data_IF_635387698316
#
_entry.id   IF_635387698316
#
_cell.length_a   1.000
_cell.length_b   1.000
_cell.length_c   1.000
_cell.angle_alpha   90.00
_cell.angle_beta   90.00
_cell.angle_gamma   90.00
#
_symmetry.space_group_name_H-M   'P 1'
#
loop_
_entity.id
_entity.type
_entity.pdbx_description
1 polymer ?
#
# COMPACT_ATOMS: atom_id res chain seq x y z
N UNK A 1 -20.91 -39.47 -26.54
CA UNK A 1 -19.74 -39.91 -25.29
C UNK A 1 -18.08 -38.75 -25.42
N UNK A 2 -17.81 -37.89 -26.33
CA UNK A 2 -16.49 -38.07 -26.05
C UNK A 2 -16.23 -36.72 -25.49
N UNK A 3 -17.58 -35.97 -25.17
CA UNK A 3 -17.61 -34.13 -24.43
C UNK A 3 -17.89 -34.55 -22.94
N UNK A 4 -18.22 -35.75 -22.60
CA UNK A 4 -18.29 -35.73 -20.95
C UNK A 4 -17.42 -35.86 -19.98
N UNK A 5 -16.19 -36.26 -20.56
CA UNK A 5 -14.92 -36.53 -19.49
C UNK A 5 -14.29 -34.99 -19.91
N UNK A 6 -14.81 -33.82 -20.94
CA UNK A 6 -14.33 -32.65 -20.80
C UNK A 6 -15.21 -31.81 -20.07
N UNK A 7 -16.55 -32.01 -20.24
CA UNK A 7 -17.34 -31.19 -18.88
C UNK A 7 -16.56 -31.70 -17.52
N UNK A 8 -16.13 -32.92 -17.47
CA UNK A 8 -16.42 -32.84 -16.05
C UNK A 8 -15.04 -33.16 -15.57
N UNK A 9 -13.95 -32.67 -16.12
CA UNK A 9 -12.33 -32.34 -16.50
C UNK A 9 -12.69 -30.59 -15.86
N UNK A 10 -13.87 -29.74 -16.60
CA UNK A 10 -13.76 -28.30 -16.16
C UNK A 10 -14.73 -28.12 -15.27
N UNK A 11 -15.79 -28.77 -15.03
CA UNK A 11 -15.99 -28.78 -13.36
C UNK A 11 -15.45 -29.04 -12.61
N UNK A 12 -14.20 -29.61 -12.49
CA UNK A 12 -13.23 -31.00 -11.51
C UNK A 12 -12.31 -28.67 -11.69
N UNK A 13 -11.66 -28.36 -12.13
CA UNK A 13 -10.66 -27.09 -12.43
C UNK A 13 -11.94 -26.06 -11.71
N UNK A 14 -12.98 -26.23 -12.30
CA UNK A 14 -13.76 -25.07 -11.67
C UNK A 14 -13.99 -24.89 -10.24
N UNK A 15 -14.30 -26.23 -10.09
CA UNK A 15 -14.35 -26.46 -8.11
C UNK A 15 -13.16 -25.76 -7.48
N UNK A 16 -12.10 -26.76 -8.12
CA UNK A 16 -10.80 -26.30 -7.38
C UNK A 16 -10.47 -25.40 -7.11
N UNK A 17 -10.77 -24.07 -8.21
CA UNK A 17 -10.28 -22.73 -8.51
C UNK A 17 -11.29 -22.07 -7.81
N UNK A 18 -12.19 -22.38 -7.54
CA UNK A 18 -13.52 -21.19 -6.74
C UNK A 18 -12.74 -21.91 -4.94
N UNK A 19 -12.34 -23.15 -4.82
CA UNK A 19 -12.23 -23.30 -3.10
C UNK A 19 -11.26 -22.98 -2.86
N UNK A 20 -9.99 -22.90 -3.94
CA UNK A 20 -8.98 -22.40 -3.68
C UNK A 20 -9.25 -20.96 -3.59
N UNK A 21 -9.35 -19.57 -4.17
CA UNK A 21 -10.23 -18.66 -3.98
C UNK A 21 -10.62 -18.64 -2.73
N UNK A 22 -11.81 -19.21 -2.73
CA UNK A 22 -12.50 -19.41 -1.05
C UNK A 22 -11.63 -19.52 -0.34
N UNK A 23 -10.55 -20.28 -0.34
CA UNK A 23 -9.45 -21.00 0.96
C UNK A 23 -8.55 -19.25 0.97
N UNK A 24 -8.50 -18.84 0.10
CA UNK A 24 -7.48 -17.47 -0.15
C UNK A 24 -8.11 -16.77 0.38
N UNK A 25 -9.36 -16.07 0.33
CA UNK A 25 -10.20 -14.93 0.58
C UNK A 25 -11.06 -15.11 1.85
N UNK A 26 -11.40 -16.37 2.37
CA UNK A 26 -11.82 -16.81 3.76
C UNK A 26 -11.38 -16.88 4.88
N UNK A 27 -9.89 -17.99 4.28
CA UNK A 27 -8.79 -17.81 5.55
C UNK A 27 -7.65 -17.07 5.61
N UNK A 28 -7.44 -16.62 4.80
CA UNK A 28 -5.94 -15.67 4.19
C UNK A 28 -6.26 -13.90 4.23
N UNK A 29 -7.96 -14.03 4.27
CA UNK A 29 -8.93 -12.89 4.56
C UNK A 29 -8.34 -12.38 5.89
N UNK A 30 -7.52 -12.19 6.11
CA UNK A 30 -7.23 -11.30 7.84
C UNK A 30 -8.60 -10.42 7.48
N UNK A 31 -9.62 -10.56 7.65
CA UNK A 31 -10.47 -9.64 8.04
C UNK A 31 -9.86 -9.36 9.66
N UNK A 32 -8.75 -8.10 9.35
CA UNK A 32 -8.57 -7.65 10.70
C UNK A 32 -8.98 -6.66 10.81
N UNK A 33 -10.21 -7.31 11.96
CA UNK A 33 -11.04 -6.47 12.57
C UNK A 33 -12.02 -5.77 11.76
N UNK A 34 -13.51 -5.53 12.67
CA UNK A 34 -14.36 -4.62 12.36
C UNK A 34 -13.75 -3.52 13.10
N UNK A 35 -12.67 -2.94 12.48
CA UNK A 35 -11.73 -2.25 13.12
C UNK A 35 -10.96 -2.29 12.29
N UNK A 36 -10.18 -1.83 10.89
CA UNK A 36 -9.17 -2.13 10.47
C UNK A 36 -7.93 -1.06 10.58
N UNK A 37 -6.49 -2.40 10.54
CA UNK A 37 -5.43 -1.26 11.18
C UNK A 37 -5.60 0.04 10.63
N UNK A 38 -5.26 1.12 11.73
CA UNK A 38 -5.03 2.35 11.26
C UNK A 38 -4.52 2.62 9.89
N UNK A 39 -3.44 2.37 9.52
CA UNK A 39 -2.51 1.88 8.58
C UNK A 39 -3.48 1.65 7.08
N UNK A 40 -4.44 0.72 7.29
CA UNK A 40 -5.02 0.53 6.01
C UNK A 40 -6.49 1.55 5.85
N UNK A 41 -7.17 1.98 6.79
CA UNK A 41 -7.83 3.57 7.21
C UNK A 41 -7.29 4.70 6.44
N UNK A 42 -5.68 4.71 6.70
CA UNK A 42 -4.99 5.36 5.98
C UNK A 42 -4.71 6.03 4.55
N UNK A 43 -4.31 4.27 4.24
CA UNK A 43 -4.37 3.97 2.80
C UNK A 43 -5.45 4.43 2.39
N UNK A 44 -6.68 4.07 2.47
CA UNK A 44 -8.19 4.35 2.29
C UNK A 44 -8.12 5.87 1.74
N UNK A 45 -8.03 6.53 2.77
CA UNK A 45 -7.79 8.40 2.83
C UNK A 45 -7.04 8.57 1.34
N UNK A 46 -5.32 7.98 1.88
CA UNK A 46 -4.68 8.51 0.74
C UNK A 46 -5.15 8.05 -0.92
N UNK A 47 -5.52 7.09 -1.12
CA UNK A 47 -6.76 6.73 -2.44
C UNK A 47 -7.75 8.27 -2.65
N UNK A 48 -8.68 8.08 -1.56
CA UNK A 48 -9.81 8.80 -1.68
C UNK A 48 -9.62 10.36 -2.14
N UNK A 49 -9.24 10.87 -1.59
CA UNK A 49 -8.11 12.39 -1.20
C UNK A 49 -7.17 12.04 -2.82
N UNK A 50 -6.87 11.24 -3.29
CA UNK A 50 -6.27 11.32 -4.63
C UNK A 50 -4.67 11.92 -4.29
N UNK A 51 -3.90 11.47 -3.42
CA UNK A 51 -2.33 11.49 -2.51
C UNK A 51 -1.50 11.39 -3.95
N UNK A 52 -1.88 9.96 -4.25
CA UNK A 52 -0.82 9.83 -5.29
C UNK A 52 -0.94 10.60 -6.81
N UNK A 53 -1.70 11.38 -7.11
CA UNK A 53 -1.95 12.47 -8.05
C UNK A 53 -0.66 13.76 -7.71
N UNK A 54 -0.29 13.70 -6.76
CA UNK A 54 0.89 14.48 -6.60
C UNK A 54 1.87 14.02 -5.63
N UNK A 55 2.19 12.97 -5.25
CA UNK A 55 3.18 12.47 -4.49
C UNK A 55 3.40 10.91 -4.61
N UNK A 56 4.47 10.53 -4.33
CA UNK A 56 4.93 9.20 -4.43
C UNK A 56 5.15 8.26 -3.41
N UNK A 57 4.92 6.76 -3.90
CA UNK A 57 5.11 5.78 -3.03
C UNK A 57 6.11 4.88 -4.02
N UNK A 58 7.12 4.63 -3.67
CA UNK A 58 8.26 3.97 -4.43
C UNK A 58 8.52 4.77 -5.51
N UNK A 59 8.94 5.74 -5.77
CA UNK A 59 8.57 6.63 -6.84
C UNK A 59 7.91 6.49 -7.80
N UNK A 60 6.38 5.65 -7.76
CA UNK A 60 5.19 5.71 -8.30
C UNK A 60 3.99 6.84 -7.90
N UNK A 61 3.77 7.21 -8.69
CA UNK A 61 2.70 8.41 -8.90
C UNK A 61 3.50 9.68 -9.11
N UNK A 62 2.73 11.00 -8.90
CA UNK A 62 2.95 12.13 -9.65
C UNK A 62 4.08 12.93 -8.81
N UNK A 63 4.98 14.04 -9.40
CA UNK A 63 5.99 14.89 -9.09
C UNK A 63 5.58 16.30 -8.22
N UNK A 64 4.33 16.75 -8.13
CA UNK A 64 4.16 17.87 -8.07
C UNK A 64 5.01 17.97 -5.90
N UNK A 65 4.70 16.66 -5.80
CA UNK A 65 4.97 16.48 -4.39
C UNK A 65 6.20 15.16 -4.36
N UNK A 66 6.79 15.79 -3.19
CA UNK A 66 7.77 14.64 -2.95
C UNK A 66 7.30 12.99 -2.89
N UNK A 67 8.18 12.12 -2.81
CA UNK A 67 8.21 10.98 -2.31
C UNK A 67 7.96 10.45 -1.79
N UNK A 68 6.83 10.19 -0.44
CA UNK A 68 6.77 10.19 0.51
C UNK A 68 7.10 9.07 1.11
N UNK A 69 7.74 7.80 0.55
CA UNK A 69 8.36 6.58 1.15
C UNK A 69 8.73 6.56 2.48
N UNK A 70 9.78 7.29 2.41
CA UNK A 70 10.39 6.49 3.82
C UNK A 70 10.27 8.33 4.70
N UNK A 71 9.26 9.12 4.04
CA UNK A 71 8.94 10.21 5.33
C UNK A 71 8.79 10.29 6.48
N UNK A 72 8.10 9.20 6.93
CA UNK A 72 7.82 9.18 8.80
C UNK A 72 9.25 8.72 9.43
N UNK A 73 10.66 8.07 8.91
CA UNK A 73 11.56 8.18 9.18
C UNK A 73 12.65 9.11 9.08
N UNK A 74 12.04 10.19 7.89
CA UNK A 74 13.06 11.08 7.78
C UNK A 74 12.47 12.54 8.30
N UNK A 75 11.40 12.56 8.57
CA UNK A 75 10.88 13.55 9.04
C UNK A 75 10.52 13.74 10.56
N UNK A 76 9.59 12.57 10.79
CA UNK A 76 8.82 12.35 11.55
C UNK A 76 7.17 12.44 12.21
N UNK A 77 6.50 11.64 12.93
CA UNK A 77 5.37 12.08 13.45
C UNK A 77 4.67 13.39 13.13
N UNK A 78 5.30 13.90 14.26
CA UNK A 78 4.94 15.52 14.64
C UNK A 78 4.56 16.09 12.92
N UNK A 79 5.78 16.51 12.36
CA UNK A 79 5.97 17.08 11.08
C UNK A 79 5.19 16.37 9.73
N UNK A 80 4.79 15.20 10.05
CA UNK A 80 3.58 15.15 9.02
C UNK A 80 2.20 15.20 9.90
N UNK A 81 1.77 15.26 11.01
CA UNK A 81 0.56 16.13 11.73
C UNK A 81 0.54 17.26 11.43
N UNK A 82 1.08 18.15 10.94
CA UNK A 82 1.68 19.63 11.10
C UNK A 82 1.48 19.82 9.74
N UNK A 83 1.90 19.22 8.85
CA UNK A 83 1.73 18.90 7.24
C UNK A 83 0.21 18.72 6.79
N UNK A 84 -0.18 17.79 7.42
CA UNK A 84 -1.68 17.38 7.23
C UNK A 84 -2.71 18.41 7.18
N UNK A 85 -2.33 18.58 9.12
CA UNK A 85 -3.30 19.83 9.50
C UNK A 85 -3.34 21.20 8.69
N UNK A 86 -2.36 21.77 8.12
CA UNK A 86 -2.30 23.14 7.56
C UNK A 86 -2.25 22.96 5.92
N UNK A 87 -1.38 22.03 5.31
CA UNK A 87 -1.34 22.25 4.18
C UNK A 87 -0.45 23.12 3.33
N UNK A 88 -0.18 23.45 2.38
CA UNK A 88 0.72 25.04 1.96
C UNK A 88 -0.09 25.53 0.60
N UNK A 89 0.78 26.15 -0.04
CA UNK A 89 0.41 26.95 -0.63
C UNK A 89 -0.23 26.03 -2.12
N UNK A 90 0.20 24.92 -2.73
CA UNK A 90 0.03 23.72 -3.25
C UNK A 90 -0.58 22.93 -2.99
N UNK A 91 0.04 22.11 -1.62
CA UNK A 91 -1.07 21.06 -1.10
C UNK A 91 -2.07 21.34 -0.24
N UNK A 92 -3.33 21.33 -1.09
CA UNK A 92 -4.55 21.80 -0.05
C UNK A 92 -4.70 21.58 1.66
N UNK A 93 -5.18 22.22 1.91
CA UNK A 93 -5.59 21.50 3.22
C UNK A 93 -6.69 21.39 2.85
N UNK A 94 -6.85 19.76 3.63
CA UNK A 94 -8.55 18.72 3.71
C UNK A 94 -9.15 19.31 4.77
N UNK A 95 -8.62 19.82 5.81
CA UNK A 95 -9.82 19.42 6.87
C UNK A 95 -9.83 18.32 7.94
N UNK A 96 -8.76 17.77 7.30
CA UNK A 96 -8.89 16.40 8.59
C UNK A 96 -9.04 16.14 9.67
N UNK A 97 -9.75 15.36 9.99
CA UNK A 97 -9.89 15.15 11.79
C UNK A 97 -8.64 14.47 12.04
N UNK A 98 -8.02 14.61 13.68
CA UNK A 98 -7.20 13.93 14.43
C UNK A 98 -6.68 12.64 14.10
N UNK A 99 -8.24 12.04 13.87
CA UNK A 99 -8.39 10.42 13.59
C UNK A 99 -7.71 9.90 12.37
N UNK A 100 -8.07 10.67 11.54
CA UNK A 100 -7.83 10.70 9.86
C UNK A 100 -6.28 11.46 9.22
N UNK A 101 -5.59 12.53 10.22
CA UNK A 101 -4.23 12.37 10.33
C UNK A 101 -3.53 11.37 10.73
N UNK A 102 -4.26 10.92 11.84
CA UNK A 102 -3.12 9.23 13.06
C UNK A 102 -3.54 8.35 12.10
N UNK A 103 -4.51 8.03 11.39
CA UNK A 103 -4.76 7.05 9.72
C UNK A 103 -3.26 7.57 9.13
N UNK A 104 -3.77 8.30 8.55
CA UNK A 104 -2.49 8.64 7.10
C UNK A 104 -1.12 8.33 7.56
N UNK A 105 -0.85 9.42 8.96
CA UNK A 105 0.29 8.83 9.41
C UNK A 105 0.81 7.33 9.59
N UNK A 106 -0.46 6.65 10.26
CA UNK A 106 0.15 5.37 10.82
C UNK A 106 0.46 4.54 8.95
N UNK A 107 -0.40 4.90 7.94
CA UNK A 107 -0.38 4.57 6.66
C UNK A 107 1.41 4.69 6.24
N UNK A 108 1.73 5.92 6.42
CA UNK A 108 2.95 6.60 5.89
C UNK A 108 4.38 5.54 7.21
N UNK A 109 3.58 5.62 8.30
CA UNK A 109 4.80 4.77 8.99
C UNK A 109 4.96 2.96 8.07
N UNK A 110 3.96 2.67 7.61
CA UNK A 110 3.81 1.27 7.26
C UNK A 110 4.46 1.34 5.80
N UNK A 111 4.39 2.10 4.97
CA UNK A 111 4.91 2.11 3.95
C UNK A 111 6.80 1.99 3.98
N UNK A 112 7.37 3.38 5.33
CA UNK A 112 8.51 3.39 5.52
C UNK A 112 8.80 2.20 5.89
N UNK A 113 7.96 1.12 6.83
CA UNK A 113 8.89 0.26 7.14
C UNK A 113 9.10 -0.56 5.95
N UNK A 114 8.17 -0.95 4.98
CA UNK A 114 8.31 -1.95 4.25
C UNK A 114 9.40 -1.71 2.68
N UNK A 115 10.30 -0.75 3.50
CA UNK A 115 11.30 -0.97 2.28
C UNK A 115 11.77 0.69 1.90
N UNK A 116 12.37 0.79 0.90
CA UNK A 116 13.76 2.16 0.94
C UNK A 116 13.18 2.42 -0.61
N UNK A 117 12.40 4.06 -0.83
CA UNK A 117 11.97 4.58 -1.56
C UNK A 117 13.15 4.62 -2.80
N UNK A 118 14.13 5.30 -2.09
CA UNK A 118 15.39 5.97 -3.01
C UNK A 118 16.99 5.06 -2.41
N UNK A 119 16.57 4.09 -2.86
CA UNK A 119 18.38 3.37 -2.35
C UNK A 119 19.58 3.84 -2.79
N UNK A 120 20.36 4.12 -1.76
CA UNK A 120 21.94 4.95 -2.22
C UNK A 120 22.51 3.82 -3.20
N UNK A 121 22.27 2.82 -2.59
CA UNK A 121 23.41 1.46 -3.66
C UNK A 121 21.96 0.39 -3.61
N UNK A 122 22.72 -0.37 -4.65
CA UNK A 122 21.92 -1.35 -5.34
C UNK A 122 22.38 -2.82 -5.04
N UNK A 123 21.67 -3.71 -4.72
CA UNK A 123 22.64 -5.14 -4.05
C UNK A 123 22.46 -5.65 -5.94
N UNK A 124 23.44 -5.89 -6.20
CA UNK A 124 23.51 -6.56 -7.03
C UNK A 124 24.12 -8.09 -7.22
N UNK A 125 23.27 -9.42 -7.39
CA UNK A 125 23.22 -10.71 -6.97
C UNK A 125 24.32 -11.50 -8.06
N UNK A 126 24.36 -12.50 -7.77
CA UNK A 126 25.33 -13.23 -8.37
C UNK A 126 25.03 -13.70 -9.67
N UNK A 127 23.38 -13.64 -9.82
CA UNK A 127 22.77 -14.00 -11.63
C UNK A 127 22.59 -12.80 -12.03
N UNK A 128 23.05 -11.82 -11.74
CA UNK A 128 23.12 -10.34 -12.27
C UNK A 128 21.97 -9.90 -12.31
N UNK A 129 20.87 -10.25 -11.08
CA UNK A 129 19.40 -9.37 -10.41
C UNK A 129 20.12 -8.59 -9.83
N UNK A 130 19.15 -7.19 -9.58
CA UNK A 130 19.48 -6.46 -8.80
C UNK A 130 18.42 -6.46 -7.68
N UNK A 131 18.38 -6.26 -6.80
CA UNK A 131 17.22 -5.96 -5.49
C UNK A 131 17.70 -4.91 -4.76
N UNK A 132 16.29 -4.34 -4.48
CA UNK A 132 16.63 -3.34 -2.85
C UNK A 132 17.44 -3.47 -1.88
N UNK A 133 18.56 -2.89 -1.34
CA UNK A 133 18.59 -3.30 0.16
C UNK A 133 18.07 -3.25 1.21
N UNK A 134 18.29 -4.14 2.11
CA UNK A 134 17.12 -4.69 3.12
C UNK A 134 17.27 -3.22 3.93
N UNK A 135 15.90 -3.16 4.88
CA UNK A 135 16.07 -1.83 5.46
C UNK A 135 16.75 -2.42 6.74
#
# INVERSE_FOLDING_TARGET
MKDCNKILIFVFLAVLFFIYSFSLYAINGDFSSFGGDSADRGKKIWQEKNCTGCHQIYGLGGYLGPDLTNTYSERGTEYIKAFLKSGTQTMPNFHFTENEIEDLTQYLKSIDQSGIGRPSKLKINYDGTIGQPEK
#
